data_IF_860176351485
#
_entry.id   IF_860176351485
#
_cell.length_a   1.000
_cell.length_b   1.000
_cell.length_c   1.000
_cell.angle_alpha   90.00
_cell.angle_beta   90.00
_cell.angle_gamma   90.00
#
_symmetry.space_group_name_H-M   'P 1'
#
loop_
_entity.id
_entity.type
_entity.pdbx_description
1 polymer ?
#
# COMPACT_ATOMS: atom_id res chain seq x y z
N UNK A 1 1.40 14.12 -2.04
CA UNK A 1 1.65 13.97 -0.19
C UNK A 1 2.22 12.97 -0.09
N UNK A 2 2.30 11.79 -0.34
CA UNK A 2 3.20 10.47 0.15
C UNK A 2 4.88 10.53 -0.07
N UNK A 3 4.55 10.74 -1.04
CA UNK A 3 6.28 11.31 -1.66
C UNK A 3 6.86 12.11 -0.81
N UNK A 4 6.39 13.22 -0.28
CA UNK A 4 6.91 13.85 0.14
C UNK A 4 7.18 13.90 2.27
N UNK A 5 6.19 12.90 2.24
CA UNK A 5 6.37 12.16 3.75
C UNK A 5 7.53 11.07 3.73
N UNK A 6 7.79 10.16 2.59
CA UNK A 6 9.72 9.63 2.06
C UNK A 6 10.54 10.50 2.21
N UNK A 7 10.33 11.81 1.21
CA UNK A 7 11.39 12.73 1.47
C UNK A 7 11.87 13.32 2.28
N UNK A 8 10.91 13.13 3.46
CA UNK A 8 11.26 13.84 4.69
C UNK A 8 11.82 13.25 5.30
N UNK A 9 11.66 11.91 5.84
CA UNK A 9 12.04 10.91 6.75
C UNK A 9 13.32 10.27 6.21
N UNK A 10 13.99 10.57 4.80
CA UNK A 10 15.02 10.11 4.06
C UNK A 10 15.94 10.97 4.15
N UNK A 11 17.60 10.57 4.79
CA UNK A 11 18.82 11.21 4.22
C UNK A 11 18.72 12.10 2.74
N UNK A 12 19.37 12.90 2.80
CA UNK A 12 19.52 13.67 1.36
C UNK A 12 19.90 12.26 0.42
N UNK A 13 21.35 11.78 0.58
CA UNK A 13 21.93 10.97 0.32
C UNK A 13 21.34 9.63 -0.03
N UNK A 14 20.48 9.37 0.36
CA UNK A 14 19.81 7.91 0.44
C UNK A 14 18.40 7.60 -0.24
N UNK A 15 17.67 8.98 -0.97
CA UNK A 15 16.87 9.49 -1.33
C UNK A 15 16.44 8.40 -2.17
N UNK A 16 17.34 8.20 -3.63
CA UNK A 16 17.38 7.67 -4.56
C UNK A 16 16.85 6.21 -3.95
N UNK A 17 17.38 6.00 -3.08
CA UNK A 17 17.12 4.00 -2.91
C UNK A 17 15.63 3.65 -2.20
N UNK A 18 15.35 4.91 -1.45
CA UNK A 18 14.37 5.43 -0.50
C UNK A 18 13.01 5.33 -1.66
N UNK A 19 13.41 5.88 -2.75
CA UNK A 19 12.25 5.86 -3.70
C UNK A 19 12.10 5.01 -4.86
N UNK A 20 13.24 4.33 -4.97
CA UNK A 20 13.43 2.72 -5.55
C UNK A 20 12.55 2.07 -4.96
N UNK A 21 12.36 1.58 -3.53
CA UNK A 21 12.20 0.75 -3.14
C UNK A 21 10.44 0.97 -2.81
N UNK A 22 10.24 2.39 -2.54
CA UNK A 22 8.90 2.91 -2.28
C UNK A 22 8.04 2.77 -3.93
N UNK A 23 8.27 2.77 -4.96
CA UNK A 23 8.15 2.20 -6.48
C UNK A 23 8.27 1.07 -6.81
N UNK A 24 9.10 0.60 -6.19
CA UNK A 24 9.12 -1.26 -6.58
C UNK A 24 8.08 -2.01 -5.80
N UNK A 25 7.69 -1.71 -4.73
CA UNK A 25 6.53 -1.78 -3.87
C UNK A 25 5.52 -1.42 -4.19
N UNK A 26 5.00 -0.41 -4.59
CA UNK A 26 3.83 -0.03 -5.65
C UNK A 26 3.45 -0.99 -6.73
N UNK A 27 4.75 -0.62 -7.44
CA UNK A 27 4.47 -1.69 -8.48
C UNK A 27 4.24 -3.08 -8.42
N UNK A 28 5.07 -3.75 -7.82
CA UNK A 28 5.09 -5.13 -7.16
C UNK A 28 3.17 -5.40 -6.95
N UNK A 29 2.74 -4.34 -6.04
CA UNK A 29 0.97 -4.81 -4.91
C UNK A 29 0.24 -4.23 -6.40
N UNK A 30 0.02 -2.99 -6.97
CA UNK A 30 -0.36 -2.56 -8.42
C UNK A 30 -0.44 -3.77 -9.47
N UNK A 31 0.46 -4.77 -9.55
CA UNK A 31 0.61 -5.52 -10.20
C UNK A 31 -0.29 -6.74 -10.00
N UNK A 32 0.08 -7.07 -8.80
CA UNK A 32 -0.57 -8.30 -8.14
C UNK A 32 -2.26 -7.71 -7.97
N UNK A 33 -2.27 -6.78 -7.58
CA UNK A 33 -3.72 -6.38 -6.93
C UNK A 33 -4.79 -7.00 -8.16
N UNK A 34 -5.22 -6.73 -9.91
CA UNK A 34 -5.92 -7.62 -10.55
C UNK A 34 -6.34 -9.09 -10.59
N UNK A 35 -4.90 -9.33 -10.22
CA UNK A 35 -5.13 -11.17 -10.14
C UNK A 35 -6.04 -11.66 -9.19
N UNK A 36 -5.23 -11.11 -7.90
CA UNK A 36 -5.90 -11.36 -6.27
C UNK A 36 -7.50 -11.20 -6.53
N UNK A 37 -7.71 -9.89 -7.32
CA UNK A 37 -8.99 -9.51 -7.08
C UNK A 37 -10.29 -10.58 -8.39
N UNK A 38 -9.30 -10.81 -9.20
CA UNK A 38 -10.14 -11.93 -10.53
C UNK A 38 -10.40 -13.33 -9.62
N UNK A 39 -9.45 -13.60 -8.66
CA UNK A 39 -9.70 -14.70 -7.98
C UNK A 39 -10.07 -14.54 -7.02
N UNK A 40 -10.76 -13.57 -6.43
CA UNK A 40 -11.38 -13.34 -4.95
C UNK A 40 -12.84 -13.73 -6.02
N UNK A 41 -13.07 -12.64 -7.16
CA UNK A 41 -14.55 -12.84 -7.92
C UNK A 41 -14.92 -13.83 -7.68
N UNK A 42 -13.80 -15.04 -8.53
CA UNK A 42 -14.23 -16.39 -8.72
C UNK A 42 -14.78 -17.11 -7.92
N UNK A 43 -13.93 -16.78 -6.54
CA UNK A 43 -13.89 -17.51 -5.12
C UNK A 43 -15.50 -17.39 -4.66
N UNK A 44 -15.63 -15.88 -4.55
CA UNK A 44 -16.38 -15.76 -3.70
C UNK A 44 -17.58 -14.92 -3.91
N UNK A 45 -17.79 -14.51 -5.37
CA UNK A 45 -18.31 -13.42 -6.39
C UNK A 45 -17.66 -12.66 -5.94
N UNK A 46 -18.32 -11.58 -6.96
CA UNK A 46 -17.91 -10.10 -7.39
C UNK A 46 -18.30 -9.11 -6.36
N UNK A 47 -19.34 -9.20 -5.40
CA UNK A 47 -19.67 -8.23 -4.05
C UNK A 47 -18.27 -8.75 -2.96
N UNK A 48 -17.68 -9.55 -3.21
CA UNK A 48 -16.39 -10.01 -1.62
C UNK A 48 -15.33 -8.88 -1.91
N UNK A 49 -14.99 -8.12 -3.72
CA UNK A 49 -14.00 -7.47 -3.63
C UNK A 49 -14.05 -6.21 -3.10
N UNK A 50 -15.16 -5.56 -2.39
CA UNK A 50 -15.46 -4.50 -1.91
C UNK A 50 -15.30 -4.32 -0.56
N UNK A 51 -15.61 -5.41 0.09
CA UNK A 51 -15.60 -5.30 1.50
C UNK A 51 -14.06 -5.90 2.37
N UNK A 52 -13.41 -6.66 0.96
CA UNK A 52 -12.18 -7.17 0.74
C UNK A 52 -10.88 -5.80 1.28
N UNK A 53 -11.02 -4.73 -0.32
CA UNK A 53 -10.59 -3.89 -0.75
C UNK A 53 -10.25 -2.66 0.84
N UNK A 54 -12.27 -2.70 1.35
CA UNK A 54 -11.98 -1.81 2.30
C UNK A 54 -11.54 -2.35 3.75
N UNK A 55 -11.42 -3.61 4.15
CA UNK A 55 -10.54 -3.95 5.44
C UNK A 55 -8.78 -4.06 4.66
N UNK A 56 -8.52 -4.15 3.54
CA UNK A 56 -6.96 -4.00 3.36
C UNK A 56 -7.16 -2.00 3.82
N UNK A 57 -7.77 -1.52 3.44
CA UNK A 57 -7.40 0.07 3.59
C UNK A 57 -7.87 0.43 5.17
N UNK A 58 -8.67 -0.41 5.90
CA UNK A 58 -8.89 -0.02 7.66
C UNK A 58 -6.92 -0.59 8.04
N UNK A 59 -6.73 -2.04 7.42
CA UNK A 59 -5.57 -2.19 8.39
C UNK A 59 -4.53 -1.42 7.79
N UNK A 60 -4.07 -0.81 6.55
CA UNK A 60 -3.57 0.07 6.27
C UNK A 60 -3.13 1.42 7.48
N UNK A 61 -4.47 2.03 7.26
CA UNK A 61 -4.61 3.22 8.41
C UNK A 61 -4.28 2.82 9.75
N UNK A 62 -4.58 1.77 10.63
CA UNK A 62 -4.53 0.95 11.74
C UNK A 62 -2.82 1.09 11.63
N UNK A 63 -2.02 0.24 10.66
CA UNK A 63 -0.36 0.10 10.87
C UNK A 63 0.10 1.78 10.71
N UNK A 64 -0.63 2.76 10.00
CA UNK A 64 0.16 3.93 9.58
C UNK A 64 -0.39 4.59 11.38
N UNK A 65 -1.28 4.68 11.89
CA UNK A 65 -1.50 4.82 12.99
C UNK A 65 -0.42 4.83 14.31
N UNK A 66 0.06 3.33 13.80
CA UNK A 66 0.81 2.83 14.81
C UNK A 66 1.96 2.71 15.03
N UNK A 67 2.67 3.02 13.69
CA UNK A 67 4.06 3.02 13.24
C UNK A 67 4.10 4.51 13.01
N UNK A 68 3.25 5.32 12.81
CA UNK A 68 4.06 6.64 12.55
C UNK A 68 3.45 7.61 13.38
N UNK A 69 3.44 7.26 14.81
CA UNK A 69 3.12 8.09 15.68
C UNK A 69 2.54 9.34 15.51
N UNK A 70 1.34 9.74 14.99
CA UNK A 70 1.06 10.59 14.62
C UNK A 70 0.50 11.63 16.33
N UNK A 71 1.27 12.13 16.73
CA UNK A 71 0.99 13.31 17.88
C UNK A 71 0.82 14.71 17.06
#
# INVERSE_FOLDING_TARGET
PINTIVAKITPPNERGLSFSLYFFTEGLVTSLAPTIAGLLMELFGIPFVFPFSASCLLVSLVFLNLLLKID
#
